data_IF_094137409656
#
_entry.id   IF_094137409656
#
_cell.length_a   1.000
_cell.length_b   1.000
_cell.length_c   1.000
_cell.angle_alpha   90.00
_cell.angle_beta   90.00
_cell.angle_gamma   90.00
#
_symmetry.space_group_name_H-M   'P 1'
#
loop_
_entity.id
_entity.type
_entity.pdbx_description
1 polymer ?
#
# COMPACT_ATOMS: atom_id res chain seq x y z
N UNK A 1 -38.44 21.27 65.69
CA UNK A 1 -38.47 20.88 64.43
C UNK A 1 -37.32 20.11 63.71
N UNK A 2 -37.46 18.82 63.21
CA UNK A 2 -36.57 18.05 63.15
C UNK A 2 -36.70 17.88 61.47
N UNK A 3 -35.38 18.89 60.35
CA UNK A 3 -35.41 18.50 59.06
C UNK A 3 -34.70 17.03 58.96
N UNK A 4 -35.85 16.33 58.16
CA UNK A 4 -34.84 15.04 57.20
C UNK A 4 -34.75 15.12 56.47
N UNK A 5 -33.74 14.98 55.55
CA UNK A 5 -32.61 15.22 53.91
C UNK A 5 -32.83 14.02 53.92
N UNK A 6 -33.77 14.03 53.10
CA UNK A 6 -34.07 12.77 51.70
C UNK A 6 -33.05 12.91 50.68
N UNK A 7 -32.15 11.72 50.72
CA UNK A 7 -30.93 12.33 49.34
C UNK A 7 -31.68 10.80 48.48
N UNK A 8 -31.62 11.53 47.38
CA UNK A 8 -32.26 10.98 45.98
C UNK A 8 -30.95 10.24 45.74
N UNK A 9 -30.77 8.90 44.98
CA UNK A 9 -29.77 8.80 44.30
C UNK A 9 -30.10 8.77 43.03
N UNK A 10 -29.23 9.34 42.12
CA UNK A 10 -30.07 9.83 40.75
C UNK A 10 -29.28 8.05 39.97
N UNK A 11 -29.87 6.97 39.65
CA UNK A 11 -29.31 6.28 38.93
C UNK A 11 -29.47 6.32 37.11
N UNK A 12 -27.69 6.50 37.12
CA UNK A 12 -27.43 7.20 35.55
C UNK A 12 -27.27 6.08 34.57
N UNK A 13 -28.37 5.76 33.92
CA UNK A 13 -28.55 4.46 32.96
C UNK A 13 -27.54 5.02 31.74
N UNK A 14 -26.31 4.56 31.25
CA UNK A 14 -25.20 4.57 30.18
C UNK A 14 -25.83 3.84 28.80
N UNK A 15 -26.48 3.89 27.89
CA UNK A 15 -26.34 3.27 27.24
C UNK A 15 -25.23 2.26 26.49
N UNK A 16 -25.76 0.94 26.55
CA UNK A 16 -24.36 0.14 25.80
C UNK A 16 -24.46 0.43 24.16
N UNK A 17 -22.97 0.83 24.19
CA UNK A 17 -22.75 1.20 22.93
C UNK A 17 -22.69 -0.52 21.75
N UNK A 18 -23.06 -0.48 20.63
CA UNK A 18 -22.96 -1.57 20.14
C UNK A 18 -21.59 -2.34 19.89
N UNK A 19 -21.65 -3.44 20.36
CA UNK A 19 -20.17 -4.29 19.76
C UNK A 19 -20.39 -4.35 18.71
N UNK A 20 -19.38 -3.66 17.71
CA UNK A 20 -18.42 -3.97 16.41
C UNK A 20 -18.28 -5.07 16.26
N UNK A 21 -18.57 -6.28 15.68
CA UNK A 21 -18.44 -7.32 15.31
C UNK A 21 -16.38 -6.84 14.51
N UNK A 22 -15.68 -7.61 14.86
CA UNK A 22 -14.27 -7.03 14.65
C UNK A 22 -14.43 -8.89 14.17
N UNK A 23 -14.19 -8.75 12.43
CA UNK A 23 -13.76 -9.48 11.89
C UNK A 23 -12.40 -9.61 11.44
N UNK A 24 -12.03 -10.60 12.72
CA UNK A 24 -10.64 -10.98 13.31
C UNK A 24 -10.51 -11.56 12.12
N UNK A 25 -10.01 -11.44 10.44
CA UNK A 25 -9.07 -12.27 9.66
C UNK A 25 -7.88 -12.98 10.76
N UNK A 26 -7.96 -14.08 10.83
CA UNK A 26 -7.07 -14.54 11.93
C UNK A 26 -5.77 -14.75 11.41
N UNK A 27 -4.97 -13.27 11.47
CA UNK A 27 -3.34 -13.42 11.33
C UNK A 27 -2.54 -14.43 11.73
N UNK A 28 -1.93 -15.47 10.95
CA UNK A 28 -1.50 -16.60 11.05
C UNK A 28 -0.76 -16.86 12.40
N UNK A 29 -0.20 -17.44 13.27
CA UNK A 29 0.50 -17.45 14.66
C UNK A 29 1.97 -17.54 14.19
N UNK A 30 3.14 -16.56 14.73
CA UNK A 30 3.98 -16.61 13.98
C UNK A 30 4.22 -15.00 13.33
N UNK A 31 3.52 -14.16 13.43
CA UNK A 31 3.72 -12.71 13.04
C UNK A 31 3.85 -11.76 13.76
N UNK A 32 4.63 -12.53 15.20
CA UNK A 32 4.63 -11.31 16.33
C UNK A 32 5.96 -10.80 16.49
N UNK A 33 6.72 -10.59 15.15
CA UNK A 33 7.86 -9.91 15.28
C UNK A 33 8.27 -9.10 14.24
N UNK A 34 7.02 -9.49 13.33
CA UNK A 34 7.01 -8.36 11.84
C UNK A 34 6.33 -6.96 12.56
N UNK A 35 7.57 -6.14 12.41
CA UNK A 35 6.94 -4.94 12.00
C UNK A 35 6.79 -4.26 10.34
N UNK A 36 5.48 -4.23 9.79
CA UNK A 36 5.90 -4.00 8.37
C UNK A 36 6.85 -2.43 8.32
N UNK A 37 7.49 -2.60 7.61
CA UNK A 37 8.22 -1.38 7.43
C UNK A 37 7.28 -0.44 7.16
N UNK A 38 7.11 0.79 8.39
CA UNK A 38 6.21 1.93 7.92
C UNK A 38 6.49 2.82 6.60
N UNK A 39 6.24 2.30 5.91
CA UNK A 39 6.05 2.99 4.45
C UNK A 39 5.38 3.99 4.59
N UNK A 40 6.32 5.25 4.51
CA UNK A 40 5.36 6.48 4.84
C UNK A 40 4.67 7.19 3.66
N UNK A 41 4.41 5.96 2.48
CA UNK A 41 4.03 6.28 1.30
C UNK A 41 2.53 5.88 1.21
N UNK A 42 1.79 6.52 1.42
CA UNK A 42 0.33 5.22 1.11
C UNK A 42 0.33 4.51 -0.02
N UNK A 43 -0.09 3.31 0.09
CA UNK A 43 -0.45 2.45 -1.00
C UNK A 43 0.80 1.98 -2.10
N UNK A 44 1.76 2.46 -1.43
CA UNK A 44 3.45 1.92 -1.88
C UNK A 44 4.03 0.58 -0.67
N UNK A 45 4.49 -0.21 -1.24
CA UNK A 45 4.61 -1.47 -0.30
C UNK A 45 5.94 -2.07 -0.93
N UNK A 46 7.07 -1.78 0.46
CA UNK A 46 7.91 -2.55 0.30
C UNK A 46 8.01 -3.68 -0.02
N UNK A 47 8.41 -4.43 -1.10
CA UNK A 47 8.26 -6.00 -0.62
C UNK A 47 9.45 -6.85 -0.31
N UNK A 48 9.71 -7.96 0.36
CA UNK A 48 10.66 -8.57 1.20
C UNK A 48 11.26 -9.40 0.19
N UNK A 49 12.86 -9.55 0.19
CA UNK A 49 13.85 -10.09 -0.09
C UNK A 49 13.91 -9.43 -1.17
N UNK A 50 14.22 -8.08 -1.02
CA UNK A 50 15.26 -7.42 -2.26
C UNK A 50 16.22 -7.60 -1.76
N UNK A 51 17.45 -7.81 -2.96
CA UNK A 51 18.82 -7.45 -2.69
C UNK A 51 19.32 -6.50 -1.73
N UNK A 52 19.14 -5.60 -1.98
CA UNK A 52 18.93 -3.75 -1.62
C UNK A 52 17.92 -3.38 -0.90
N UNK A 53 18.04 -2.55 0.49
CA UNK A 53 17.42 -1.67 0.52
C UNK A 53 17.29 -0.21 0.13
N UNK A 54 16.15 0.05 -0.50
CA UNK A 54 15.78 1.27 -1.26
C UNK A 54 15.65 2.09 -0.23
N UNK A 55 16.53 3.43 -0.20
CA UNK A 55 16.20 4.86 0.51
C UNK A 55 15.49 5.83 0.08
N UNK A 56 14.70 6.70 1.28
CA UNK A 56 13.98 6.91 1.44
C UNK A 56 13.79 8.20 0.25
N UNK A 57 15.01 8.78 0.17
CA UNK A 57 15.27 9.76 -1.25
C UNK A 57 14.65 9.30 -2.66
N UNK A 58 15.33 8.20 -2.46
CA UNK A 58 15.19 6.80 -3.71
C UNK A 58 13.58 6.67 -4.13
N UNK A 59 12.66 6.29 -3.00
CA UNK A 59 11.81 6.21 -3.12
C UNK A 59 10.92 7.23 -3.20
N UNK A 60 10.71 8.61 -3.06
CA UNK A 60 9.90 9.79 -2.95
C UNK A 60 10.63 10.09 -4.42
N UNK A 61 11.76 10.16 -5.13
CA UNK A 61 12.04 10.33 -7.08
C UNK A 61 11.26 9.33 -7.88
N UNK A 62 11.55 8.49 -7.15
CA UNK A 62 10.69 7.20 -8.13
C UNK A 62 9.22 7.38 -7.95
N UNK A 63 8.54 7.83 -7.05
CA UNK A 63 6.96 8.09 -6.58
C UNK A 63 7.10 9.45 -7.67
N UNK A 64 7.79 10.23 -7.54
CA UNK A 64 7.04 11.52 -8.71
C UNK A 64 7.31 11.23 -9.94
N UNK A 65 8.54 10.13 -10.37
CA UNK A 65 8.44 9.47 -11.68
C UNK A 65 7.32 9.03 -11.99
N UNK A 66 6.88 8.02 -11.24
CA UNK A 66 5.86 6.60 -11.54
C UNK A 66 4.68 7.52 -11.98
N UNK A 67 4.57 8.58 -10.53
CA UNK A 67 3.12 9.76 -10.95
C UNK A 67 3.00 10.60 -11.82
N UNK A 68 3.76 10.60 -12.75
CA UNK A 68 3.85 11.59 -13.45
C UNK A 68 3.58 10.85 -15.02
N UNK A 69 4.52 9.49 -15.27
CA UNK A 69 3.87 8.26 -16.15
C UNK A 69 2.52 7.83 -16.07
N UNK A 70 2.12 7.55 -15.02
CA UNK A 70 0.24 7.00 -14.64
C UNK A 70 -0.41 8.88 -15.23
N UNK A 71 -0.06 9.87 -14.90
CA UNK A 71 -0.94 10.79 -15.40
C UNK A 71 -1.01 11.21 -17.41
N UNK A 72 0.47 10.57 -17.78
CA UNK A 72 0.21 11.07 -19.42
C UNK A 72 -0.78 9.85 -19.69
N UNK A 73 -0.95 8.75 -19.40
CA UNK A 73 -1.72 7.83 -19.61
C UNK A 73 -3.21 8.21 -20.15
N UNK A 74 -3.68 9.52 -20.92
CA UNK A 74 -4.79 9.51 -21.24
C UNK A 74 -5.90 8.46 -21.67
N UNK A 75 -5.41 7.28 -22.45
CA UNK A 75 -5.76 6.68 -23.03
C UNK A 75 -6.73 5.64 -22.18
N UNK A 76 -6.32 5.33 -20.65
CA UNK A 76 -6.96 4.12 -20.08
C UNK A 76 -8.10 5.02 -18.83
N UNK A 77 -7.83 6.10 -19.18
CA UNK A 77 -7.99 7.13 -18.27
C UNK A 77 -9.33 8.61 -18.86
N UNK A 78 -10.15 8.26 -19.83
CA UNK A 78 -10.74 9.36 -20.32
C UNK A 78 -11.73 10.50 -19.54
N UNK A 79 -11.87 9.82 -18.44
CA UNK A 79 -12.92 10.75 -17.56
C UNK A 79 -12.19 11.30 -16.43
N UNK A 80 -10.88 11.76 -16.28
CA UNK A 80 -9.87 12.75 -15.36
C UNK A 80 -9.16 12.41 -14.26
N UNK A 81 -10.02 10.97 -13.74
CA UNK A 81 -9.25 10.56 -12.33
C UNK A 81 -8.29 9.47 -12.45
N UNK A 82 -7.48 9.53 -12.47
CA UNK A 82 -6.31 7.98 -12.43
C UNK A 82 -6.77 7.32 -11.47
N UNK A 83 -6.46 5.93 -11.56
CA UNK A 83 -7.25 4.99 -10.52
C UNK A 83 -6.04 4.76 -9.21
N UNK A 84 -6.74 4.27 -8.54
CA UNK A 84 -5.85 4.19 -6.82
C UNK A 84 -4.56 3.10 -7.38
N UNK A 85 -3.94 3.08 -7.33
CA UNK A 85 -3.12 2.23 -7.73
C UNK A 85 -2.43 1.39 -5.99
N UNK A 86 -2.43 0.04 -6.15
CA UNK A 86 -1.05 -0.50 -4.76
C UNK A 86 0.06 -0.80 -5.79
N UNK A 87 1.06 -0.42 -5.05
CA UNK A 87 2.59 -0.27 -5.62
C UNK A 87 3.42 -0.90 -4.83
N UNK A 88 3.60 -1.87 -5.64
CA UNK A 88 4.85 -3.07 -5.10
C UNK A 88 6.19 -2.45 -5.61
N UNK A 89 7.17 -2.20 -4.43
CA UNK A 89 8.82 -2.11 -4.84
C UNK A 89 9.20 -3.53 -4.23
N UNK A 90 11.09 -3.61 -4.92
CA UNK A 90 12.06 -3.83 -4.23
C UNK A 90 13.52 -3.41 -4.76
N UNK A 91 14.09 -3.57 -3.78
CA UNK A 91 15.78 -3.26 -4.77
C UNK A 91 16.33 -4.40 -4.77
N UNK A 92 16.63 -4.77 -6.54
CA UNK A 92 17.30 -5.97 -6.80
C UNK A 92 18.71 -5.35 -7.60
N UNK A 93 19.70 -6.51 -7.74
CA UNK A 93 21.07 -6.51 -8.18
C UNK A 93 21.10 -6.73 -9.30
N UNK A 94 20.60 -6.32 -10.53
CA UNK A 94 20.86 -6.66 -11.76
C UNK A 94 22.10 -6.63 -12.80
N UNK A 95 22.71 -7.37 -12.95
CA UNK A 95 24.65 -7.58 -13.64
C UNK A 95 25.08 -6.68 -12.77
N UNK A 96 24.92 -6.87 -11.40
CA UNK A 96 26.20 -6.07 -10.79
C UNK A 96 25.26 -4.30 -10.41
N UNK A 97 23.93 -3.49 -11.68
CA UNK A 97 23.50 -2.62 -10.97
C UNK A 97 22.57 -2.59 -10.07
N UNK A 98 22.05 -1.81 -9.18
CA UNK A 98 21.27 -1.47 -8.47
C UNK A 98 20.03 -0.94 -9.37
N UNK A 99 18.68 -1.87 -9.75
CA UNK A 99 17.50 -1.10 -9.96
C UNK A 99 16.55 -1.31 -8.51
N UNK A 100 15.36 -0.53 -8.55
CA UNK A 100 14.10 -0.93 -8.03
C UNK A 100 13.30 -1.51 -9.22
N UNK A 101 12.66 -2.21 -8.56
CA UNK A 101 11.46 -3.44 -9.46
C UNK A 101 10.89 -2.29 -8.80
N UNK A 102 9.37 -2.25 -9.84
CA UNK A 102 8.27 -1.75 -9.06
C UNK A 102 7.13 -2.07 -9.90
N UNK A 103 6.65 -2.32 -9.59
CA UNK A 103 4.66 -3.29 -10.24
C UNK A 103 3.64 -2.54 -9.73
N UNK A 104 2.47 -2.11 -10.33
CA UNK A 104 1.24 -1.55 -9.88
C UNK A 104 0.38 -1.94 -10.84
N UNK A 105 -0.72 -1.82 -9.56
CA UNK A 105 -1.94 -2.31 -10.18
C UNK A 105 -2.87 -1.62 -9.55
N UNK A 106 -4.03 -1.35 -10.25
CA UNK A 106 -5.54 -0.46 -9.70
C UNK A 106 -6.53 -1.88 -9.60
N UNK A 107 -7.34 -1.60 -8.28
CA UNK A 107 -8.22 -2.62 -7.74
C UNK A 107 -7.61 -3.82 -7.22
N UNK A 108 -6.16 -3.62 -7.53
CA UNK A 108 -5.40 -5.43 -7.35
C UNK A 108 -4.74 -4.91 -5.99
N UNK A 109 -4.47 -6.40 -5.09
CA UNK A 109 -4.43 -7.20 -5.46
C UNK A 109 -6.08 -8.06 -4.97
N UNK A 110 -6.93 -7.15 -4.23
CA UNK A 110 -7.77 -7.87 -2.99
C UNK A 110 -7.14 -8.44 -2.39
N UNK A 111 -6.06 -8.35 -1.65
CA UNK A 111 -4.55 -8.47 -0.82
C UNK A 111 -4.76 -7.66 0.26
N UNK A 112 -4.43 -8.61 1.37
CA UNK A 112 -3.58 -7.45 2.48
C UNK A 112 -2.31 -6.94 2.59
N UNK A 113 -2.42 -5.94 3.25
CA UNK A 113 -1.64 -4.80 2.86
C UNK A 113 0.10 -5.85 3.69
N UNK A 114 -0.41 -6.97 4.67
CA UNK A 114 0.86 -8.28 4.77
C UNK A 114 1.08 -8.46 3.48
N UNK A 115 0.40 -9.23 2.75
CA UNK A 115 0.63 -10.28 1.50
C UNK A 115 1.24 -9.18 0.24
N UNK A 116 0.50 -8.05 0.26
CA UNK A 116 1.20 -7.37 -0.56
C UNK A 116 2.99 -6.65 0.10
N UNK A 117 3.31 -6.81 0.80
CA UNK A 117 4.78 -6.77 1.40
C UNK A 117 5.68 -8.37 1.56
N UNK A 118 4.78 -9.13 1.32
CA UNK A 118 5.76 -10.91 1.32
C UNK A 118 5.73 -11.23 0.16
N UNK A 119 5.10 -10.63 -0.94
CA UNK A 119 5.06 -11.32 -2.52
C UNK A 119 5.14 -10.43 -3.62
N UNK A 120 6.29 -10.28 -4.63
CA UNK A 120 6.08 -9.50 -6.05
C UNK A 120 5.66 -9.82 -6.61
N UNK A 121 3.94 -9.71 -6.85
CA UNK A 121 2.88 -10.09 -7.57
C UNK A 121 3.11 -9.52 -9.50
N UNK A 122 3.26 -9.95 -10.26
CA UNK A 122 3.77 -10.15 -11.62
C UNK A 122 2.19 -10.45 -12.18
N UNK A 123 1.62 -9.50 -12.88
CA UNK A 123 0.23 -10.09 -13.65
C UNK A 123 0.63 -10.14 -14.78
N UNK A 124 0.52 -11.60 -15.31
CA UNK A 124 0.82 -12.01 -16.58
C UNK A 124 0.35 -11.87 -17.27
N UNK A 125 -0.73 -11.89 -17.78
CA UNK A 125 -2.26 -11.31 -18.69
C UNK A 125 -3.08 -9.67 -18.84
N UNK A 126 -1.94 -9.33 -18.46
CA UNK A 126 -2.55 -7.64 -18.67
C UNK A 126 -4.13 -7.42 -18.29
N UNK A 127 -3.68 -6.95 -16.48
CA UNK A 127 -4.79 -6.77 -15.99
C UNK A 127 -5.11 -5.38 -16.60
N UNK A 128 -6.07 -5.43 -16.32
CA UNK A 128 -7.02 -3.79 -16.52
C UNK A 128 -6.33 -2.91 -15.83
N UNK A 129 -5.28 -1.89 -15.95
CA UNK A 129 -4.50 -1.11 -15.74
C UNK A 129 -4.00 -1.98 -14.48
N UNK A 130 -2.31 -2.32 -15.30
CA UNK A 130 -1.61 -2.46 -14.59
C UNK A 130 -0.01 -2.16 -15.68
N UNK A 131 0.75 -1.97 -14.41
CA UNK A 131 2.23 -1.24 -14.62
C UNK A 131 3.47 -2.20 -14.24
N UNK A 132 4.40 -2.14 -15.02
CA UNK A 132 5.55 -2.24 -14.69
C UNK A 132 6.73 -1.50 -15.01
N UNK A 133 7.52 -0.88 -13.50
CA UNK A 133 8.67 -0.39 -14.11
C UNK A 133 10.15 -0.75 -13.36
N UNK A 134 11.56 -0.49 -14.31
CA UNK A 134 12.32 -0.71 -13.78
C UNK A 134 13.09 0.94 -13.22
N UNK A 135 13.85 1.34 -12.18
CA UNK A 135 14.36 2.57 -12.36
C UNK A 135 15.88 2.32 -11.31
N UNK A 136 16.60 2.83 -12.47
CA UNK A 136 18.13 3.17 -12.03
C UNK A 136 18.52 4.08 -11.53
N UNK A 137 18.86 4.25 -10.42
CA UNK A 137 19.29 5.48 -9.16
C UNK A 137 20.41 5.97 -9.81
N UNK A 138 21.34 5.27 -9.99
CA UNK A 138 22.62 5.67 -10.41
C UNK A 138 22.22 6.71 -11.88
N UNK A 139 21.97 6.47 -12.68
CA UNK A 139 21.45 7.38 -13.52
C UNK A 139 20.21 8.34 -13.61
N UNK A 140 19.51 7.88 -13.06
CA UNK A 140 18.27 8.60 -12.81
C UNK A 140 17.08 7.78 -13.48
N UNK A 141 17.09 6.94 -14.47
CA UNK A 141 16.62 6.10 -15.69
C UNK A 141 15.39 5.63 -15.50
N UNK A 142 14.16 5.80 -15.37
CA UNK A 142 12.77 5.44 -15.40
C UNK A 142 12.69 4.33 -16.85
N UNK A 143 12.20 2.76 -17.05
CA UNK A 143 11.66 2.21 -17.90
C UNK A 143 10.52 2.48 -17.29
N UNK A 144 8.77 2.55 -17.92
CA UNK A 144 8.02 1.97 -17.38
C UNK A 144 7.43 1.13 -18.51
N UNK A 145 6.35 0.63 -18.29
CA UNK A 145 5.91 -0.46 -19.37
C UNK A 145 3.65 -0.26 -18.68
N UNK A 146 2.93 -0.02 -19.31
CA UNK A 146 1.46 -0.11 -18.90
C UNK A 146 1.16 -1.29 -19.60
N UNK A 147 0.43 -2.33 -19.02
CA UNK A 147 -0.29 -3.08 -19.36
C UNK A 147 -1.80 -3.24 -19.03
N UNK A 148 -2.02 -3.02 -19.59
CA UNK A 148 -3.80 -2.64 -20.23
C UNK A 148 -4.38 -3.18 -21.24
N UNK A 149 -5.76 -4.11 -21.86
CA UNK A 149 -6.24 -3.93 -22.70
C UNK A 149 -7.11 -2.53 -22.65
N UNK A 150 -6.89 -2.21 -24.04
CA UNK A 150 -7.89 -1.18 -24.32
C UNK A 150 -9.12 -1.58 -24.67
#
# INVERSE_FOLDING_TARGET
MRLRQTIAVLLVLLPALPAQAQDFRREPPGAAWYIPPINPVPHWYEVRGGSWRVPPETLQELRSLIDREIGRNKHFFPEGTPPRYAIQFRGENVEGRQVVEVVGACDALGESDWRLSQQFIRVHDGGKCYFEADYRPEDKRLRFSYHGYA
#
